data_IF_058542398510
#
_entry.id   IF_058542398510
#
_cell.length_a   1.000
_cell.length_b   1.000
_cell.length_c   1.000
_cell.angle_alpha   90.00
_cell.angle_beta   90.00
_cell.angle_gamma   90.00
#
_symmetry.space_group_name_H-M   'P 1'
#
loop_
_entity.id
_entity.type
_entity.pdbx_description
1 polymer ?
#
# COMPACT_ATOMS: atom_id res chain seq x y z
N UNK A 1 -21.58 7.60 24.58
CA UNK A 1 -21.07 7.31 22.84
C UNK A 1 -19.70 7.18 22.16
N UNK A 2 -19.96 6.42 21.15
CA UNK A 2 -18.40 5.71 21.48
C UNK A 2 -18.55 6.10 19.59
N UNK A 3 -18.04 7.41 19.20
CA UNK A 3 -17.80 8.44 18.17
C UNK A 3 -16.77 7.48 17.18
N UNK A 4 -16.93 6.42 16.25
CA UNK A 4 -16.24 5.88 15.15
C UNK A 4 -16.41 6.71 13.84
N UNK A 5 -15.20 7.64 14.08
CA UNK A 5 -15.71 8.67 12.94
C UNK A 5 -15.28 7.58 11.84
N UNK A 6 -16.44 7.42 10.77
CA UNK A 6 -16.53 6.94 9.69
C UNK A 6 -16.74 7.68 8.94
N UNK A 7 -16.03 7.93 7.64
CA UNK A 7 -15.81 8.96 6.78
C UNK A 7 -17.05 9.17 6.23
N UNK A 8 -17.36 7.94 5.89
CA UNK A 8 -18.48 7.64 4.49
C UNK A 8 -19.97 7.52 5.60
N UNK A 9 -19.88 7.52 6.53
CA UNK A 9 -21.03 7.69 7.29
C UNK A 9 -21.44 9.14 7.92
N UNK A 10 -20.15 9.85 7.85
CA UNK A 10 -20.08 10.95 8.41
C UNK A 10 -20.44 11.82 6.95
N UNK A 11 -20.25 11.58 5.88
CA UNK A 11 -20.32 12.15 4.64
C UNK A 11 -21.99 11.75 4.34
N UNK A 12 -22.42 10.66 4.63
CA UNK A 12 -24.05 10.63 4.54
C UNK A 12 -24.62 11.01 5.47
N UNK A 13 -24.25 11.31 6.76
CA UNK A 13 -25.10 12.32 7.66
C UNK A 13 -24.93 13.54 7.18
N UNK A 14 -24.13 14.40 6.57
CA UNK A 14 -23.81 15.67 6.01
C UNK A 14 -24.83 15.80 4.97
N UNK A 15 -24.49 14.68 3.88
CA UNK A 15 -25.83 14.91 3.05
C UNK A 15 -27.15 14.89 3.33
N UNK A 16 -27.80 14.28 3.90
CA UNK A 16 -28.80 14.33 4.68
C UNK A 16 -29.33 15.33 5.99
N UNK A 17 -28.73 16.00 6.31
CA UNK A 17 -28.92 17.03 6.77
C UNK A 17 -28.71 18.47 5.74
N UNK A 18 -28.39 17.95 4.60
CA UNK A 18 -28.47 19.02 3.74
C UNK A 18 -27.04 20.26 3.59
N UNK A 19 -26.15 19.53 4.96
CA UNK A 19 -24.71 20.06 5.06
C UNK A 19 -23.57 19.94 3.74
N UNK A 20 -22.64 20.64 3.05
CA UNK A 20 -21.96 20.05 1.77
C UNK A 20 -20.61 19.84 2.78
N UNK A 21 -20.57 18.32 2.79
CA UNK A 21 -19.53 17.62 2.75
C UNK A 21 -18.07 18.33 1.90
N UNK A 22 -16.72 18.32 2.77
CA UNK A 22 -15.26 18.93 2.24
C UNK A 22 -14.60 17.95 2.39
N UNK A 23 -14.34 16.71 1.73
CA UNK A 23 -13.91 15.47 2.10
C UNK A 23 -12.10 15.43 2.19
N UNK A 24 -11.36 15.05 2.67
CA UNK A 24 -9.67 15.39 2.40
C UNK A 24 -9.41 14.86 0.71
N UNK A 25 -9.90 14.40 0.53
CA UNK A 25 -9.53 13.60 -1.21
C UNK A 25 -10.40 15.18 -2.14
N UNK A 26 -11.38 15.63 -1.73
CA UNK A 26 -11.56 16.79 -2.45
C UNK A 26 -10.78 18.09 -2.50
N UNK A 27 -10.00 18.21 -0.71
CA UNK A 27 -9.65 19.36 -0.60
C UNK A 27 -8.13 19.12 -1.21
N UNK A 28 -7.24 17.73 -1.52
CA UNK A 28 -6.16 17.55 -2.25
C UNK A 28 -6.54 17.65 -3.75
N UNK A 29 -7.56 17.08 -4.57
CA UNK A 29 -8.08 17.57 -5.34
C UNK A 29 -8.04 18.80 -6.24
N UNK A 30 -8.18 19.72 -4.90
CA UNK A 30 -8.09 21.26 -5.73
C UNK A 30 -6.96 21.71 -5.79
N UNK A 31 -5.78 20.33 -4.91
CA UNK A 31 -4.05 21.02 -5.32
C UNK A 31 -3.73 20.51 -6.79
N UNK A 32 -2.46 20.73 -7.41
CA UNK A 32 -2.04 19.90 -8.66
C UNK A 32 -1.37 18.88 -8.36
N UNK A 33 -0.86 19.18 -7.08
CA UNK A 33 0.20 18.34 -6.43
C UNK A 33 0.20 18.11 -5.27
N UNK A 34 0.35 16.56 -4.91
CA UNK A 34 0.57 16.69 -3.22
C UNK A 34 1.95 15.59 -3.24
N UNK A 35 3.02 15.57 -2.60
CA UNK A 35 3.85 14.73 -2.25
C UNK A 35 3.83 13.73 -1.15
N UNK A 36 3.23 12.29 -1.55
CA UNK A 36 3.58 11.12 -0.41
C UNK A 36 4.66 10.52 0.48
N UNK A 37 5.58 10.04 -0.66
CA UNK A 37 6.95 9.48 0.05
C UNK A 37 7.70 10.38 -0.95
N UNK A 38 8.63 11.30 -0.42
CA UNK A 38 9.88 11.80 -1.04
C UNK A 38 10.86 10.92 -1.61
N UNK A 39 11.72 11.47 -2.86
CA UNK A 39 12.63 10.60 -2.80
C UNK A 39 12.95 10.49 -4.35
N UNK A 40 14.30 10.14 -5.01
CA UNK A 40 14.27 9.71 -6.52
C UNK A 40 14.26 8.39 -6.79
N UNK A 41 13.82 7.85 -8.15
CA UNK A 41 13.97 6.53 -8.81
C UNK A 41 14.54 6.94 -10.14
N UNK A 42 14.56 5.82 -10.53
CA UNK A 42 15.27 5.43 -11.95
C UNK A 42 14.40 4.72 -12.55
N UNK A 43 13.17 4.65 -13.59
CA UNK A 43 12.93 3.50 -13.87
C UNK A 43 12.03 3.67 -15.44
N UNK A 44 11.59 2.43 -16.25
CA UNK A 44 10.69 3.20 -17.25
C UNK A 44 9.56 3.53 -16.85
N UNK A 45 8.92 4.86 -17.50
CA UNK A 45 7.62 5.38 -17.22
C UNK A 45 6.57 4.48 -17.73
N UNK A 46 5.58 4.43 -17.23
CA UNK A 46 4.59 3.33 -17.82
C UNK A 46 2.70 4.12 -17.13
N UNK A 47 2.39 4.81 -18.39
CA UNK A 47 0.66 4.82 -17.82
C UNK A 47 -0.20 3.28 -17.64
N UNK A 48 -0.63 3.48 -16.71
CA UNK A 48 -1.64 2.75 -16.49
C UNK A 48 -2.79 3.01 -16.63
N UNK A 49 -3.71 2.75 -17.43
CA UNK A 49 -4.87 2.95 -17.96
C UNK A 49 -6.21 2.42 -16.48
N UNK A 50 -6.35 1.29 -16.50
CA UNK A 50 -7.16 1.06 -16.14
C UNK A 50 -6.43 0.01 -14.88
N UNK A 51 -6.79 -0.63 -13.79
CA UNK A 51 -6.11 -2.05 -13.43
C UNK A 51 -5.85 -2.98 -13.83
N UNK A 52 -6.39 -3.36 -15.13
CA UNK A 52 -6.32 -4.32 -15.79
C UNK A 52 -4.45 -4.51 -16.25
N UNK A 53 -4.94 -3.29 -16.68
CA UNK A 53 -3.53 -3.11 -17.39
C UNK A 53 -2.07 -2.75 -15.90
N UNK A 54 -2.76 -2.99 -14.79
CA UNK A 54 -1.49 -3.37 -13.93
C UNK A 54 -0.41 -4.71 -13.83
N UNK A 55 -1.07 -5.59 -14.54
CA UNK A 55 -0.43 -6.85 -14.52
C UNK A 55 0.72 -7.43 -14.78
N UNK A 56 1.42 -6.46 -15.88
CA UNK A 56 2.64 -6.78 -16.80
C UNK A 56 3.78 -5.52 -16.23
N UNK A 57 3.58 -5.07 -15.08
CA UNK A 57 4.50 -4.10 -14.58
C UNK A 57 5.76 -5.04 -13.69
N UNK A 58 7.13 -4.09 -13.85
CA UNK A 58 8.17 -4.85 -13.55
C UNK A 58 9.04 -3.77 -12.43
N UNK A 59 9.28 -4.37 -11.63
CA UNK A 59 10.05 -3.72 -10.63
C UNK A 59 11.14 -2.49 -10.77
N UNK A 60 11.15 -1.88 -12.12
CA UNK A 60 11.70 -0.88 -12.59
C UNK A 60 11.14 -0.32 -13.28
N UNK A 61 9.80 -0.42 -13.33
CA UNK A 61 8.65 0.57 -13.90
C UNK A 61 8.47 1.80 -12.80
N UNK A 62 8.35 3.09 -13.28
CA UNK A 62 7.41 4.41 -12.43
C UNK A 62 6.28 4.64 -13.33
N UNK A 63 5.23 4.07 -12.48
CA UNK A 63 4.14 4.08 -12.73
C UNK A 63 3.41 5.21 -12.79
N UNK A 64 2.50 5.79 -13.34
CA UNK A 64 1.27 6.65 -13.87
C UNK A 64 -0.39 6.19 -13.03
N UNK A 65 -0.42 5.64 -12.45
CA UNK A 65 -1.90 5.07 -12.39
C UNK A 65 -2.95 6.60 -12.46
N UNK A 66 -4.14 5.93 -13.87
CA UNK A 66 -5.27 6.72 -13.97
C UNK A 66 -6.36 6.12 -12.65
N UNK A 67 -6.13 5.00 -12.31
CA UNK A 67 -6.75 4.30 -11.25
C UNK A 67 -6.01 3.46 -10.74
N UNK A 68 -6.29 3.28 -8.94
CA UNK A 68 -5.80 2.79 -7.80
C UNK A 68 -6.39 0.91 -8.32
N UNK A 69 -5.26 0.21 -8.81
CA UNK A 69 -5.45 -1.56 -8.49
C UNK A 69 -5.82 -1.78 -7.09
N UNK A 70 -6.26 -2.91 -6.64
CA UNK A 70 -6.32 -3.77 -5.47
C UNK A 70 -5.23 -4.09 -5.21
N UNK A 71 -4.70 -4.16 -6.13
CA UNK A 71 -2.74 -4.96 -5.85
C UNK A 71 -1.97 -4.52 -6.72
N UNK A 72 -0.82 -3.71 -6.44
CA UNK A 72 0.41 -3.45 -7.20
C UNK A 72 1.14 -4.06 -7.06
N UNK A 73 2.09 -4.63 -7.89
CA UNK A 73 3.10 -5.29 -7.90
C UNK A 73 4.18 -4.28 -7.30
N UNK A 74 5.54 -4.69 -6.60
CA UNK A 74 6.50 -4.04 -6.11
C UNK A 74 7.22 -3.45 -7.79
N UNK A 75 7.08 -1.54 -7.68
CA UNK A 75 7.50 -0.67 -9.06
C UNK A 75 8.50 0.24 -8.42
N UNK A 76 9.24 0.78 -9.12
CA UNK A 76 10.57 1.98 -8.55
C UNK A 76 9.78 3.32 -8.61
N UNK A 77 8.76 3.55 -8.61
CA UNK A 77 7.89 4.65 -8.21
C UNK A 77 6.40 4.52 -8.94
N UNK A 78 5.61 5.48 -8.49
CA UNK A 78 4.28 5.51 -8.38
C UNK A 78 4.01 7.13 -8.27
N UNK A 79 3.29 7.68 -9.64
CA UNK A 79 2.23 8.69 -9.91
C UNK A 79 0.75 8.43 -9.76
N UNK A 80 -0.30 9.03 -8.93
CA UNK A 80 -1.59 8.64 -9.25
C UNK A 80 -2.52 9.95 -9.60
N UNK A 81 -3.04 9.92 -10.69
CA UNK A 81 -3.96 11.07 -11.15
C UNK A 81 -5.29 11.16 -10.14
N UNK A 82 -5.98 10.56 -9.71
CA UNK A 82 -6.72 10.70 -8.86
C UNK A 82 -6.30 10.48 -7.17
N UNK A 83 -6.75 11.57 -6.54
CA UNK A 83 -5.97 12.33 -5.07
C UNK A 83 -6.85 11.38 -4.65
N UNK A 84 -5.97 11.00 -3.00
CA UNK A 84 -6.90 9.91 -2.15
C UNK A 84 -6.30 10.33 -1.10
N UNK A 85 -6.50 9.58 0.19
CA UNK A 85 -5.75 9.99 1.53
C UNK A 85 -4.52 9.63 1.78
N UNK A 86 -3.84 10.56 2.43
CA UNK A 86 -2.39 10.02 3.06
C UNK A 86 -2.06 8.82 3.15
N UNK A 87 -3.19 7.95 4.44
CA UNK A 87 -3.59 6.61 4.77
C UNK A 87 -3.44 5.94 3.11
N UNK A 88 -3.78 6.56 2.37
CA UNK A 88 -3.94 5.34 1.16
C UNK A 88 -3.08 3.76 1.24
N UNK A 89 -4.21 2.94 0.72
CA UNK A 89 -3.10 1.27 0.15
C UNK A 89 -1.86 1.69 -0.23
N UNK A 90 -1.71 2.48 -1.81
CA UNK A 90 -0.80 2.84 -2.53
C UNK A 90 0.07 3.30 -1.46
N UNK A 91 -0.10 4.29 -0.86
CA UNK A 91 0.94 5.12 -0.15
C UNK A 91 1.84 4.00 1.10
N UNK A 92 0.81 3.32 1.57
CA UNK A 92 1.52 2.72 2.38
C UNK A 92 2.71 1.28 1.82
N UNK A 93 2.41 1.10 0.73
CA UNK A 93 2.82 0.00 -0.25
C UNK A 93 4.26 0.60 -0.68
N UNK A 94 4.28 2.16 -1.11
CA UNK A 94 5.21 2.63 -1.72
C UNK A 94 6.22 3.20 0.08
N UNK A 95 5.89 3.51 0.44
CA UNK A 95 6.55 3.67 1.74
C UNK A 95 7.07 2.56 2.20
N UNK A 96 6.47 1.31 2.28
CA UNK A 96 6.99 0.11 2.62
C UNK A 96 8.07 -0.63 1.62
N UNK A 97 7.72 -0.32 0.49
CA UNK A 97 8.93 -0.19 -0.49
C UNK A 97 10.24 1.13 -0.66
N UNK A 98 10.09 1.73 0.22
CA UNK A 98 10.94 2.63 0.00
C UNK A 98 10.78 3.53 -0.81
N UNK A 99 9.67 3.48 -2.15
CA UNK A 99 9.89 4.06 -3.78
C UNK A 99 9.39 5.81 -3.07
N UNK A 100 9.58 6.76 -4.11
CA UNK A 100 8.75 7.86 -4.37
C UNK A 100 7.31 7.77 -5.12
N UNK A 101 6.78 8.23 -4.03
CA UNK A 101 5.46 9.01 -4.47
C UNK A 101 4.35 10.09 -4.29
N UNK A 102 3.66 10.43 -5.30
CA UNK A 102 3.14 11.48 -4.92
C UNK A 102 1.31 11.30 -5.75
N UNK A 103 0.68 12.58 -5.64
CA UNK A 103 -0.21 12.70 -6.32
C UNK A 103 0.08 14.11 -7.42
N UNK A 104 -0.39 13.63 -8.63
CA UNK A 104 0.15 14.68 -9.70
C UNK A 104 -1.93 14.97 -10.54
N UNK A 105 -1.81 16.15 -10.66
CA UNK A 105 -3.13 16.36 -11.45
C UNK A 105 -2.91 16.00 -12.55
N UNK A 106 -3.82 15.18 -13.86
CA UNK A 106 -3.56 14.71 -15.50
C UNK A 106 -2.49 14.10 -15.77
N UNK A 107 -1.75 13.42 -14.31
CA UNK A 107 -0.32 13.29 -14.57
C UNK A 107 -0.03 12.17 -16.11
N UNK A 108 -0.91 11.55 -16.10
CA UNK A 108 -1.38 10.21 -17.47
C UNK A 108 -1.42 11.48 -19.00
N UNK A 109 -2.11 12.99 -19.03
CA UNK A 109 -1.67 13.85 -19.93
C UNK A 109 -0.45 14.51 -20.33
N UNK A 110 -0.15 14.73 -18.67
CA UNK A 110 1.28 15.94 -18.87
C UNK A 110 2.47 14.65 -19.08
N UNK A 111 2.69 13.44 -18.72
CA UNK A 111 3.40 12.52 -19.03
C UNK A 111 3.59 11.66 -19.93
N UNK A 112 2.51 11.95 -20.55
CA UNK A 112 2.32 11.20 -22.28
C UNK A 112 3.63 11.18 -23.11
N UNK A 113 4.57 12.26 -23.10
CA UNK A 113 5.63 12.09 -24.10
C UNK A 113 6.44 11.30 -23.31
N UNK A 114 6.50 10.91 -22.02
CA UNK A 114 7.39 9.93 -21.41
C UNK A 114 7.26 8.67 -21.35
N UNK A 115 5.79 8.17 -21.89
CA UNK A 115 5.22 7.02 -21.68
C UNK A 115 6.24 5.73 -22.47
N UNK A 116 7.10 4.93 -21.85
CA UNK A 116 7.77 3.85 -22.19
C UNK A 116 9.20 4.17 -22.03
N UNK A 117 9.73 5.99 -22.11
CA UNK A 117 10.85 5.77 -21.40
C UNK A 117 11.84 5.86 -20.05
N UNK A 118 12.78 5.67 -20.29
CA UNK A 118 13.51 5.39 -19.07
C UNK A 118 14.02 7.18 -18.89
N UNK A 119 13.22 7.18 -17.31
CA UNK A 119 13.57 8.56 -16.80
C UNK A 119 13.90 8.25 -15.48
N UNK A 120 15.09 9.84 -14.72
CA UNK A 120 14.49 9.98 -13.25
C UNK A 120 13.68 10.74 -12.94
N UNK A 121 12.73 10.09 -11.84
CA UNK A 121 12.02 11.07 -11.18
C UNK A 121 12.75 11.70 -9.82
N UNK A 122 12.42 12.98 -9.77
CA UNK A 122 12.44 13.27 -8.07
C UNK A 122 11.28 13.91 -7.75
N UNK A 123 10.97 13.41 -6.40
CA UNK A 123 9.48 13.37 -5.52
C UNK A 123 10.28 14.82 -4.82
N UNK A 124 10.22 16.10 -5.17
CA UNK A 124 10.12 16.93 -4.00
C UNK A 124 8.99 17.60 -3.24
N UNK A 125 9.36 18.46 -2.32
CA UNK A 125 7.71 19.12 -1.77
C UNK A 125 7.43 20.09 -2.08
N UNK A 126 7.63 20.45 -3.04
CA UNK A 126 7.07 21.82 -3.81
C UNK A 126 6.88 21.48 -5.49
N UNK A 127 7.15 19.86 -6.06
CA UNK A 127 6.83 19.48 -7.20
C UNK A 127 7.69 18.44 -7.60
N UNK A 128 7.51 17.75 -8.24
CA UNK A 128 8.18 16.35 -9.08
C UNK A 128 9.18 16.93 -10.50
N UNK A 129 10.23 16.20 -10.93
CA UNK A 129 10.85 16.72 -11.53
C UNK A 129 10.59 15.07 -12.98
N UNK A 130 11.40 15.24 -14.49
CA UNK A 130 11.64 14.53 -14.44
C UNK A 130 12.53 14.54 -15.86
N UNK A 131 14.13 13.76 -15.58
CA UNK A 131 14.41 13.81 -17.26
C UNK A 131 14.95 12.30 -17.37
N UNK A 132 14.98 12.38 -18.74
CA UNK A 132 15.80 11.39 -19.28
C UNK A 132 16.86 10.73 -18.57
N UNK A 133 17.02 9.52 -18.43
CA UNK A 133 17.59 8.74 -17.54
C UNK A 133 18.84 8.21 -18.59
N UNK A 134 20.23 8.20 -18.14
CA UNK A 134 21.54 8.07 -18.74
C UNK A 134 21.78 6.40 -18.46
N UNK A 135 22.33 6.15 -20.00
CA UNK A 135 22.84 4.51 -19.41
C UNK A 135 23.51 3.72 -18.17
N UNK A 136 24.07 4.59 -17.43
CA UNK A 136 24.69 4.41 -16.66
C UNK A 136 23.60 3.83 -15.55
N UNK A 137 22.75 4.93 -15.29
CA UNK A 137 21.86 4.90 -14.57
C UNK A 137 20.42 4.01 -14.80
N UNK A 138 20.35 3.49 -15.92
CA UNK A 138 19.21 2.95 -16.31
C UNK A 138 20.04 1.09 -16.04
N UNK A 139 21.45 1.39 -16.40
CA UNK A 139 22.25 -0.16 -15.80
C UNK A 139 21.99 -0.47 -14.03
N UNK A 140 22.37 1.04 -13.67
CA UNK A 140 22.18 0.51 -12.34
C UNK A 140 21.14 0.17 -11.06
N UNK A 141 19.89 0.83 -11.95
CA UNK A 141 18.63 0.52 -11.59
C UNK A 141 18.42 -1.43 -12.14
N UNK A 142 18.74 -1.81 -13.17
CA UNK A 142 18.39 -2.76 -13.56
C UNK A 142 19.37 -4.26 -12.54
N UNK A 143 20.52 -3.69 -12.56
CA UNK A 143 21.34 -4.31 -11.50
C UNK A 143 20.89 -4.50 -10.01
N UNK A 144 20.40 -3.16 -9.46
CA UNK A 144 20.12 -2.86 -8.02
C UNK A 144 18.40 -4.18 -7.77
N UNK A 145 17.54 -4.03 -8.73
CA UNK A 145 16.39 -4.98 -8.91
C UNK A 145 16.97 -6.45 -8.91
N UNK A 146 17.98 -6.87 -9.68
CA UNK A 146 18.80 -8.27 -10.26
C UNK A 146 20.18 -8.47 -8.62
N UNK A 147 19.73 -7.40 -7.73
CA UNK A 147 20.97 -7.94 -6.26
C UNK A 147 19.94 -8.00 -5.78
N UNK A 148 18.57 -7.21 -5.47
CA UNK A 148 17.28 -7.76 -4.73
C UNK A 148 16.68 -9.20 -5.90
N UNK A 149 17.23 -9.58 -5.99
CA UNK A 149 16.56 -11.35 -6.19
C UNK A 149 15.80 -11.76 -4.88
N UNK A 150 14.21 -11.68 -5.27
CA UNK A 150 13.41 -11.96 -4.43
C UNK A 150 13.63 -12.23 -3.00
N UNK A 151 13.84 -11.98 -2.30
CA UNK A 151 14.40 -12.45 -0.67
C UNK A 151 13.60 -12.87 -0.49
N UNK A 152 13.88 -14.43 -0.31
CA UNK A 152 13.15 -15.12 -0.29
C UNK A 152 11.69 -15.13 0.75
N UNK A 153 10.87 -15.11 0.70
CA UNK A 153 9.87 -13.92 0.44
C UNK A 153 9.82 -14.20 2.33
N UNK A 154 10.17 -13.22 3.15
CA UNK A 154 10.23 -13.31 4.49
C UNK A 154 8.65 -13.94 5.19
N UNK A 155 8.16 -14.58 4.58
CA UNK A 155 7.03 -16.18 5.00
C UNK A 155 8.11 -16.51 6.19
N UNK A 156 7.95 -15.24 7.24
CA UNK A 156 8.46 -16.35 8.65
C UNK A 156 7.09 -17.80 8.50
N UNK A 157 7.84 -18.70 8.27
CA UNK A 157 6.53 -20.05 8.26
C UNK A 157 6.14 -20.10 9.13
N UNK A 158 4.56 -20.35 8.85
CA UNK A 158 3.90 -19.74 10.01
C UNK A 158 3.47 -21.08 10.91
N UNK A 159 3.30 -20.83 12.33
CA UNK A 159 3.73 -22.03 12.97
C UNK A 159 1.53 -22.71 13.16
N UNK A 160 1.88 -24.20 12.81
CA UNK A 160 1.23 -24.90 12.16
C UNK A 160 0.83 -26.20 13.32
N UNK A 161 1.23 -26.11 14.60
CA UNK A 161 1.34 -26.51 15.89
C UNK A 161 0.34 -26.75 16.36
N UNK A 162 -0.48 -25.45 16.64
CA UNK A 162 -1.46 -24.83 17.91
C UNK A 162 -2.67 -24.34 16.89
N UNK A 163 -3.82 -25.23 16.71
CA UNK A 163 -5.03 -24.74 16.32
C UNK A 163 -5.88 -24.05 17.37
N UNK A 164 -5.99 -24.72 18.51
CA UNK A 164 -6.56 -23.87 19.26
C UNK A 164 -7.02 -22.14 19.09
N UNK A 165 -8.29 -21.74 19.08
CA UNK A 165 -8.15 -20.11 19.27
C UNK A 165 -7.41 -19.68 20.34
N UNK A 166 -7.34 -18.15 19.97
CA UNK A 166 -6.62 -17.64 21.01
C UNK A 166 -7.00 -16.21 21.63
N UNK A 167 -7.35 -15.70 22.17
CA UNK A 167 -8.15 -14.52 23.26
C UNK A 167 -6.88 -13.53 22.72
N UNK A 168 -7.39 -12.19 22.25
CA UNK A 168 -6.60 -11.05 22.25
C UNK A 168 -5.92 -10.93 23.19
N UNK A 169 -6.79 -11.28 24.63
CA UNK A 169 -5.77 -10.60 25.97
C UNK A 169 -4.35 -11.61 26.02
N UNK A 170 -4.78 -12.99 25.43
CA UNK A 170 -3.04 -13.57 25.37
C UNK A 170 -2.38 -13.19 24.24
N UNK A 171 -2.37 -12.76 23.18
CA UNK A 171 -1.74 -12.00 22.07
C UNK A 171 -0.75 -11.16 22.51
N UNK A 172 0.51 -11.33 22.14
CA UNK A 172 1.71 -10.37 21.82
C UNK A 172 1.95 -10.28 20.42
N UNK A 173 2.98 -9.61 20.17
CA UNK A 173 3.74 -9.24 18.77
C UNK A 173 4.72 -10.64 18.49
N UNK A 174 4.93 -11.26 19.03
CA UNK A 174 5.74 -12.48 18.83
C UNK A 174 4.78 -13.65 18.13
N UNK A 175 3.24 -13.44 18.70
CA UNK A 175 2.26 -14.58 18.17
C UNK A 175 1.98 -14.46 16.92
N UNK A 176 2.72 -13.49 16.04
CA UNK A 176 2.75 -13.13 14.41
C UNK A 176 2.96 -14.73 13.85
N UNK A 177 3.47 -15.05 14.23
CA UNK A 177 3.78 -16.28 13.35
C UNK A 177 2.75 -17.36 13.27
N UNK A 178 1.43 -17.52 14.73
CA UNK A 178 0.46 -18.27 14.92
C UNK A 178 -0.52 -17.62 14.44
N UNK A 179 -0.84 -16.49 14.39
CA UNK A 179 -1.88 -15.49 14.56
C UNK A 179 -2.43 -14.42 13.67
N UNK A 180 -1.68 -14.46 12.66
CA UNK A 180 -0.69 -13.20 11.95
C UNK A 180 -0.59 -11.91 12.42
N UNK A 181 0.20 -10.59 11.59
CA UNK A 181 0.71 -9.74 12.74
C UNK A 181 -0.60 -8.69 12.61
N UNK A 182 -1.66 -9.13 12.23
CA UNK A 182 -2.52 -8.20 12.55
C UNK A 182 -3.27 -8.67 13.62
N UNK A 183 -3.31 -9.84 14.36
CA UNK A 183 -4.12 -10.02 15.50
C UNK A 183 -3.08 -10.52 16.92
N UNK A 184 -1.72 -10.25 16.07
CA UNK A 184 -0.50 -10.21 17.53
C UNK A 184 -0.38 -8.67 17.61
N UNK A 185 -0.36 -8.05 16.57
CA UNK A 185 -0.28 -6.38 17.08
C UNK A 185 -1.36 -6.09 17.92
N UNK A 186 -2.76 -6.49 17.48
CA UNK A 186 -3.92 -5.48 18.29
C UNK A 186 -3.80 -6.11 19.64
N UNK A 187 -3.45 -7.41 19.89
CA UNK A 187 -2.98 -8.10 21.07
C UNK A 187 -2.24 -7.28 21.87
N UNK A 188 -1.30 -7.00 21.29
CA UNK A 188 0.25 -6.23 21.60
C UNK A 188 -0.47 -4.71 22.38
N UNK A 189 -1.77 -4.31 21.44
CA UNK A 189 -1.37 -2.83 22.00
C UNK A 189 -3.04 -3.28 23.36
N UNK A 190 -3.74 -4.24 23.48
CA UNK A 190 -4.10 -4.68 24.41
C UNK A 190 -3.24 -4.40 25.81
N UNK A 191 -2.89 -5.34 25.30
CA UNK A 191 -1.29 -5.54 26.49
C UNK A 191 -0.63 -4.54 27.17
N UNK A 192 -0.72 -3.39 26.00
CA UNK A 192 0.09 -2.12 26.51
C UNK A 192 -0.79 -1.30 27.58
N UNK A 193 -2.19 -1.15 27.49
CA UNK A 193 -2.96 -0.84 28.01
C UNK A 193 -2.84 1.27 27.90
N UNK A 194 -2.76 1.45 26.61
CA UNK A 194 -2.45 2.71 26.40
C UNK A 194 -3.43 3.39 27.11
N UNK A 195 -3.30 4.56 27.85
CA UNK A 195 -4.01 5.64 27.61
C UNK A 195 -5.22 6.02 26.68
N UNK A 196 -6.61 5.71 26.99
CA UNK A 196 -7.28 6.39 25.96
C UNK A 196 -7.23 5.36 24.87
N UNK A 197 -7.30 4.13 24.78
CA UNK A 197 -7.22 2.72 23.76
C UNK A 197 -7.84 2.09 24.09
N UNK A 198 -9.03 1.68 23.14
CA UNK A 198 -9.62 0.64 23.68
C UNK A 198 -9.82 -0.74 22.46
N UNK A 199 -9.05 -1.37 23.06
CA UNK A 199 -9.16 -2.73 21.58
C UNK A 199 -10.43 -3.55 22.27
N UNK A 200 -11.23 -4.33 21.22
CA UNK A 200 -12.77 -4.76 21.63
C UNK A 200 -12.02 -5.91 21.56
N UNK A 201 -12.61 -6.98 22.74
CA UNK A 201 -12.74 -8.40 23.26
C UNK A 201 -12.77 -9.23 21.54
N UNK A 202 -11.90 -9.89 21.34
CA UNK A 202 -12.05 -11.46 20.49
C UNK A 202 -10.68 -12.24 20.10
N UNK A 203 -10.72 -12.99 19.83
CA UNK A 203 -9.34 -13.97 19.32
C UNK A 203 -9.15 -13.96 18.17
N UNK A 204 -8.08 -14.69 18.27
CA UNK A 204 -7.37 -15.36 16.70
C UNK A 204 -7.65 -16.80 16.69
N UNK A 205 -7.76 -16.89 15.17
CA UNK A 205 -8.23 -18.22 14.35
C UNK A 205 -6.24 -18.28 13.83
N UNK A 206 -5.78 -19.34 14.36
CA UNK A 206 -4.75 -19.61 14.22
C UNK A 206 -3.88 -20.32 12.87
N UNK A 207 -2.80 -20.20 12.18
CA UNK A 207 -2.81 -21.04 10.62
C UNK A 207 -2.78 -22.42 10.68
N UNK A 208 -3.00 -22.44 11.59
CA UNK A 208 -2.81 -24.66 11.94
C UNK A 208 -4.80 -24.66 11.57
N UNK A 209 -5.13 -24.00 12.13
CA UNK A 209 -6.98 -24.24 11.27
C UNK A 209 -6.97 -24.09 10.04
N UNK A 210 -6.73 -22.89 9.26
CA UNK A 210 -6.72 -22.63 8.10
C UNK A 210 -6.06 -23.79 7.30
N UNK A 211 -4.54 -24.03 7.70
CA UNK A 211 -4.08 -25.22 7.00
C UNK A 211 -4.67 -26.55 6.81
N UNK A 212 -5.07 -26.85 8.36
CA UNK A 212 -6.17 -27.97 7.94
C UNK A 212 -7.48 -27.54 7.26
N UNK A 213 -8.14 -26.84 7.31
CA UNK A 213 -9.22 -26.36 6.41
C UNK A 213 -8.91 -26.86 4.99
N UNK A 214 -7.62 -25.85 4.62
CA UNK A 214 -7.56 -25.87 3.08
C UNK A 214 -7.00 -27.00 3.02
N UNK A 215 -5.87 -28.08 3.50
CA UNK A 215 -5.99 -29.98 3.59
C UNK A 215 -7.51 -30.76 3.33
N UNK A 216 -8.29 -30.42 4.44
CA UNK A 216 -9.07 -31.56 4.37
C UNK A 216 -10.48 -31.38 3.32
N UNK A 217 -10.24 -30.03 2.29
CA UNK A 217 -10.95 -29.81 1.25
C UNK A 217 -10.37 -29.86 0.14
N UNK A 218 -8.25 -30.06 -0.05
CA UNK A 218 -7.73 -30.43 -1.20
C UNK A 218 -7.74 -28.65 -1.89
N UNK A 219 -7.42 -28.02 -1.32
CA UNK A 219 -7.31 -26.56 -1.69
C UNK A 219 -6.09 -26.06 -1.84
N UNK A 220 -5.14 -27.27 -1.73
CA UNK A 220 -3.72 -26.66 -1.23
C UNK A 220 -2.82 -26.55 -2.34
N UNK A 221 -3.35 -26.58 -3.33
CA UNK A 221 -2.47 -27.08 -4.80
C UNK A 221 -3.30 -26.63 -6.01
N UNK A 222 -4.44 -25.66 -5.87
CA UNK A 222 -4.30 -24.44 -6.99
C UNK A 222 -3.67 -23.25 -6.52
#
# INVERSE_FOLDING_TARGET
>A
MRFKANSTQQESVAQAAGIEALTQAALIQDQPYLPMNRGRAVGRLRIVPSVEAARDLSPTDIVVLREVPISLPPVAGVLTERPSTVLSHVNLLAKGWGIPNAYVRDAAQALAPWDGQWVQLDVAPGGYTLRAATEAERSAARQAVRGTAPQARLRVAPDLRRDALVPLTALRAADSRRCGAKAANLGAVQAARIAGTVVPDGFCIPFAAYAQFTRSHGLAER
#
